data_IF_691939259371
#
_entry.id   IF_691939259371
#
_cell.length_a   1.000
_cell.length_b   1.000
_cell.length_c   1.000
_cell.angle_alpha   90.00
_cell.angle_beta   90.00
_cell.angle_gamma   90.00
#
_symmetry.space_group_name_H-M   'P 1'
#
loop_
_entity.id
_entity.type
_entity.pdbx_description
1 polymer ?
#
# COMPACT_ATOMS: atom_id res chain seq x y z
N UNK A 1 -31.55 -11.08 -1.62
CA UNK A 1 -30.61 -12.11 -2.06
C UNK A 1 -28.92 -12.32 -1.65
N UNK A 2 -28.43 -12.40 -1.07
CA UNK A 2 -26.96 -12.11 -0.25
C UNK A 2 -25.92 -12.67 -1.19
N UNK A 3 -25.35 -12.39 -2.20
CA UNK A 3 -24.28 -12.59 -3.15
C UNK A 3 -23.13 -13.46 -2.46
N UNK A 4 -22.37 -14.33 -2.05
CA UNK A 4 -20.87 -14.63 -1.53
C UNK A 4 -20.19 -13.44 -2.48
N UNK A 5 -19.97 -12.25 -1.73
CA UNK A 5 -19.14 -11.11 -2.09
C UNK A 5 -17.79 -11.59 -1.71
N UNK A 6 -17.12 -12.58 -2.18
CA UNK A 6 -15.41 -12.92 -1.48
C UNK A 6 -14.57 -13.45 -2.37
N UNK A 7 -14.08 -13.28 -2.97
CA UNK A 7 -13.54 -13.85 -4.03
C UNK A 7 -11.55 -12.83 -4.09
N UNK A 8 -10.88 -14.15 -3.05
CA UNK A 8 -9.53 -13.57 -2.41
C UNK A 8 -8.53 -13.26 -3.91
N UNK A 9 -9.08 -13.33 -4.93
CA UNK A 9 -8.12 -13.18 -6.53
C UNK A 9 -8.82 -12.72 -7.85
N UNK A 10 -9.65 -12.23 -7.77
CA UNK A 10 -10.32 -12.12 -8.96
C UNK A 10 -10.51 -10.18 -9.00
N UNK A 11 -10.86 -9.73 -10.05
CA UNK A 11 -10.44 -8.40 -10.36
C UNK A 11 -12.28 -8.10 -10.55
N UNK A 12 -12.85 -8.37 -9.00
CA UNK A 12 -14.22 -7.54 -9.17
C UNK A 12 -14.12 -6.36 -8.96
N UNK A 13 -15.40 -6.10 -10.09
CA UNK A 13 -15.37 -4.20 -9.60
C UNK A 13 -15.99 -4.12 -7.94
N UNK A 14 -16.32 -5.15 -7.26
CA UNK A 14 -17.48 -5.20 -6.02
C UNK A 14 -16.19 -4.99 -5.14
N UNK A 15 -14.63 -5.08 -4.85
CA UNK A 15 -13.83 -5.04 -4.10
C UNK A 15 -12.64 -3.59 -4.06
N UNK A 16 -13.09 -2.65 -3.01
CA UNK A 16 -12.24 -1.30 -3.08
C UNK A 16 -10.85 -1.50 -2.73
N UNK A 17 -9.47 -0.45 -2.78
CA UNK A 17 -8.55 -0.76 -2.02
C UNK A 17 -8.19 1.29 -2.01
N UNK A 18 -7.19 1.14 -1.20
CA UNK A 18 -6.42 2.76 -0.80
C UNK A 18 -5.07 2.53 -1.12
N UNK A 19 -4.52 3.43 -1.40
CA UNK A 19 -2.91 3.60 -1.72
C UNK A 19 -2.72 4.38 -0.14
N UNK A 20 -1.73 3.92 0.54
CA UNK A 20 -0.97 4.54 1.97
C UNK A 20 0.86 4.92 1.46
N UNK A 21 1.27 5.65 2.08
CA UNK A 21 2.44 5.84 2.26
C UNK A 21 2.70 6.07 3.73
N UNK A 22 4.01 5.03 4.01
CA UNK A 22 4.35 5.25 5.46
C UNK A 22 6.01 5.20 5.60
N UNK A 23 6.46 6.02 6.68
CA UNK A 23 7.93 6.03 6.71
C UNK A 23 8.01 4.63 7.13
N UNK A 24 9.91 4.26 7.03
CA UNK A 24 9.88 3.51 7.80
C UNK A 24 9.81 3.22 9.53
N UNK A 25 9.41 4.27 9.85
CA UNK A 25 9.16 4.12 11.28
C UNK A 25 7.75 3.56 11.39
N UNK A 26 7.15 3.06 10.47
CA UNK A 26 5.56 2.81 10.51
C UNK A 26 4.27 3.74 10.24
N UNK A 27 5.06 4.89 10.45
CA UNK A 27 3.83 6.19 10.46
C UNK A 27 3.58 6.18 9.15
N UNK A 28 2.08 6.29 9.07
CA UNK A 28 1.16 6.48 7.69
C UNK A 28 1.43 8.25 7.39
N UNK A 29 1.71 8.63 6.36
CA UNK A 29 2.40 10.10 6.13
C UNK A 29 1.07 10.27 5.38
N UNK A 30 1.00 9.74 4.30
CA UNK A 30 -0.44 10.01 3.02
C UNK A 30 -1.49 8.75 3.10
N UNK A 31 -2.76 8.81 2.93
CA UNK A 31 -3.68 8.25 2.31
C UNK A 31 -4.86 8.75 1.32
N UNK A 32 -4.72 7.85 0.32
CA UNK A 32 -5.89 8.34 -1.38
C UNK A 32 -7.01 8.17 -0.42
N UNK A 33 -7.78 8.35 -1.29
CA UNK A 33 -9.12 8.00 -1.93
C UNK A 33 -9.60 6.61 -1.77
N UNK A 34 -10.38 6.04 -1.84
CA UNK A 34 -11.30 4.79 -2.36
C UNK A 34 -11.07 4.90 -3.76
N UNK A 35 -10.23 3.25 -4.18
CA UNK A 35 -10.44 3.21 -5.84
C UNK A 35 -11.24 1.64 -5.97
N UNK A 36 -11.87 1.24 -6.91
CA UNK A 36 -12.28 -0.17 -7.87
C UNK A 36 -10.99 -0.97 -7.32
N UNK A 37 -10.79 -2.09 -6.76
CA UNK A 37 -9.36 -3.12 -7.40
C UNK A 37 -9.38 -3.29 -8.79
N UNK A 38 -9.96 -3.05 -9.30
CA UNK A 38 -9.69 -3.16 -11.41
C UNK A 38 -8.77 -1.46 -11.36
N UNK A 39 -8.66 -1.04 -10.72
CA UNK A 39 -7.92 0.18 -11.39
C UNK A 39 -6.57 0.14 -11.10
N UNK A 40 -5.29 0.41 -11.80
CA UNK A 40 -3.96 0.09 -11.62
C UNK A 40 -3.55 0.58 -10.47
N UNK A 41 -2.81 -0.27 -9.89
CA UNK A 41 -1.92 0.69 -8.41
C UNK A 41 -0.93 1.94 -9.01
N UNK A 42 -0.45 1.86 -10.14
CA UNK A 42 0.24 2.54 -10.67
C UNK A 42 -0.26 3.88 -11.01
N UNK A 43 -1.76 3.81 -11.63
CA UNK A 43 -2.46 5.26 -11.79
C UNK A 43 -2.93 5.26 -10.46
N UNK A 44 -3.62 4.59 -9.57
CA UNK A 44 -3.48 5.36 -8.06
C UNK A 44 -2.54 6.83 -7.76
N UNK A 45 -0.91 5.73 -7.78
CA UNK A 45 0.42 6.47 -7.45
C UNK A 45 -0.13 7.73 -8.17
N UNK A 46 -0.13 8.20 -9.45
CA UNK A 46 -0.31 9.39 -9.85
C UNK A 46 -1.34 9.77 -9.75
N UNK A 47 -2.47 9.49 -9.36
CA UNK A 47 -3.88 10.48 -9.08
C UNK A 47 -3.80 10.83 -7.91
N UNK A 48 -3.00 9.74 -6.71
CA UNK A 48 -3.73 9.94 -5.59
C UNK A 48 -3.21 11.20 -4.60
N UNK A 49 -2.49 12.45 -5.50
CA UNK A 49 -1.34 13.29 -4.95
C UNK A 49 -0.49 13.04 -3.72
N UNK A 50 -0.06 11.76 -3.90
CA UNK A 50 1.55 11.45 -3.31
C UNK A 50 2.43 12.22 -3.77
N UNK A 51 2.04 11.82 -5.04
CA UNK A 51 3.59 12.48 -5.92
C UNK A 51 3.88 14.12 -5.61
N UNK A 52 2.48 14.43 -5.47
CA UNK A 52 2.63 15.94 -5.43
C UNK A 52 2.55 16.68 -4.17
N UNK A 53 3.16 15.83 -2.87
CA UNK A 53 3.69 16.19 -1.50
C UNK A 53 5.14 15.85 -1.30
N UNK A 54 5.02 14.74 -2.01
CA UNK A 54 6.84 14.39 -1.87
C UNK A 54 7.88 15.09 -2.60
N UNK A 55 8.41 15.58 -2.04
CA UNK A 55 9.57 16.85 -2.42
C UNK A 55 10.50 15.74 -3.78
N UNK A 56 10.90 16.41 -4.75
CA UNK A 56 11.29 15.58 -5.84
C UNK A 56 12.89 14.96 -5.44
N UNK A 57 13.30 15.21 -4.17
CA UNK A 57 14.40 14.63 -4.06
C UNK A 57 14.14 13.20 -2.47
N UNK A 58 12.73 13.41 -2.60
CA UNK A 58 12.08 12.04 -1.80
C UNK A 58 12.79 10.93 -2.45
N UNK A 59 13.11 9.75 -2.41
CA UNK A 59 12.53 8.59 -2.90
C UNK A 59 11.90 7.32 -1.76
N UNK A 60 11.26 7.13 -2.81
CA UNK A 60 9.87 6.07 -2.23
C UNK A 60 10.58 4.75 -2.98
N UNK A 61 10.07 3.41 -1.91
CA UNK A 61 10.21 2.19 -1.69
C UNK A 61 9.04 2.13 -2.37
N UNK A 62 8.78 1.04 -3.23
CA UNK A 62 7.32 0.38 -4.16
C UNK A 62 7.54 -1.35 -4.41
N UNK A 63 6.57 -1.69 -4.90
CA UNK A 63 6.67 -2.99 -5.48
C UNK A 63 7.20 -2.68 -7.02
N UNK A 64 7.02 -4.22 -6.96
CA UNK A 64 7.14 -3.96 -9.07
C UNK A 64 6.52 -3.92 -9.71
N UNK A 65 5.28 -3.66 -9.28
CA UNK A 65 3.82 -3.15 -9.69
C UNK A 65 4.23 -1.49 -10.41
N UNK A 66 5.08 -0.80 -9.76
CA UNK A 66 5.29 1.02 -9.22
C UNK A 66 6.60 0.76 -10.57
N UNK A 67 6.94 -0.54 -11.44
CA UNK A 67 8.25 -0.32 -12.34
C UNK A 67 8.44 0.87 -13.25
N UNK A 68 8.99 1.76 -13.27
CA UNK A 68 8.95 2.78 -14.06
C UNK A 68 8.48 4.15 -13.82
N UNK A 69 8.25 4.13 -12.66
CA UNK A 69 7.84 5.94 -11.63
C UNK A 69 8.88 6.30 -10.93
N UNK A 70 9.17 7.54 -11.56
CA UNK A 70 10.04 8.33 -11.23
C UNK A 70 10.74 8.74 -9.60
N UNK A 71 11.60 8.25 -9.02
CA UNK A 71 11.25 8.64 -7.42
C UNK A 71 11.03 7.70 -6.73
N UNK A 72 10.72 6.48 -7.34
CA UNK A 72 10.17 5.12 -6.71
C UNK A 72 11.45 4.07 -7.53
N UNK A 73 11.83 3.52 -5.86
CA UNK A 73 12.75 2.31 -5.91
C UNK A 73 12.06 1.83 -6.36
N UNK A 74 12.48 0.37 -6.66
CA UNK A 74 11.65 -0.96 -7.19
C UNK A 74 12.28 -2.32 -7.31
N UNK A 75 12.27 -3.18 -6.79
CA UNK A 75 13.19 -4.78 -7.05
C UNK A 75 13.27 -4.87 -8.17
N UNK A 76 14.64 -5.19 -8.71
CA UNK A 76 14.96 -5.82 -10.03
C UNK A 76 14.17 -7.36 -10.55
N UNK A 77 13.38 -6.70 -11.75
CA UNK A 77 12.69 -8.21 -12.11
C UNK A 77 14.06 -8.80 -12.55
N UNK A 78 13.75 -10.19 -12.93
CA UNK A 78 14.68 -11.12 -14.09
C UNK A 78 14.49 -11.05 -14.83
N UNK A 79 16.04 -10.97 -15.72
CA UNK A 79 15.86 -10.92 -16.85
C UNK A 79 15.12 -11.62 -18.17
N UNK A 80 14.55 -11.49 -18.89
CA UNK A 80 14.26 -12.71 -19.64
C UNK A 80 14.81 -13.63 -20.79
N UNK A 81 14.74 -14.91 -19.62
CA UNK A 81 15.34 -16.29 -19.87
C UNK A 81 17.20 -15.43 -19.42
N UNK A 82 17.13 -15.48 -18.41
CA UNK A 82 18.37 -15.50 -17.61
C UNK A 82 17.87 -15.16 -16.17
N UNK A 83 19.01 -15.84 -15.12
CA UNK A 83 19.10 -15.00 -13.63
C UNK A 83 19.00 -13.83 -13.08
N UNK A 84 18.87 -13.93 -12.11
CA UNK A 84 19.38 -12.54 -11.23
C UNK A 84 20.71 -12.34 -11.06
N UNK A 85 21.49 -11.49 -11.22
CA UNK A 85 22.84 -11.12 -11.03
C UNK A 85 22.60 -11.16 -9.59
N UNK A 86 24.19 -11.66 -8.56
CA UNK A 86 24.11 -11.94 -7.55
C UNK A 86 24.19 -10.50 -6.85
N UNK A 87 24.59 -9.59 -7.31
CA UNK A 87 24.07 -7.77 -6.73
C UNK A 87 23.11 -7.21 -6.88
N UNK A 88 22.26 -7.95 -7.98
CA UNK A 88 20.66 -7.67 -7.96
C UNK A 88 19.89 -8.27 -7.02
N UNK A 89 20.05 -9.47 -6.78
CA UNK A 89 19.59 -10.69 -5.48
C UNK A 89 20.13 -9.68 -3.96
N UNK A 90 21.41 -9.20 -3.96
CA UNK A 90 21.71 -8.50 -2.90
C UNK A 90 20.91 -7.08 -2.94
N UNK A 91 21.12 -6.43 -3.83
CA UNK A 91 20.13 -5.23 -3.85
C UNK A 91 18.30 -5.22 -3.51
N UNK A 92 18.07 -6.21 -4.26
CA UNK A 92 16.64 -6.76 -3.95
C UNK A 92 16.06 -7.25 -2.43
N UNK A 93 17.05 -7.80 -1.41
CA UNK A 93 17.15 -8.57 -0.29
C UNK A 93 17.04 -7.20 0.48
N UNK A 94 17.69 -6.25 0.59
CA UNK A 94 17.90 -5.35 0.90
C UNK A 94 15.96 -4.11 1.11
N UNK A 95 16.02 -3.99 -0.72
CA UNK A 95 14.70 -3.07 -0.82
C UNK A 95 13.40 -3.87 -0.04
N UNK A 96 13.43 -5.19 -0.09
CA UNK A 96 12.80 -6.04 0.42
C UNK A 96 13.02 -5.77 1.79
N UNK A 97 13.99 -5.83 2.62
CA UNK A 97 13.90 -5.52 3.98
C UNK A 97 13.28 -4.56 4.23
N UNK A 98 13.64 -3.08 3.81
CA UNK A 98 13.19 -2.15 3.53
C UNK A 98 11.32 -2.12 3.59
N UNK A 99 11.18 -2.90 2.21
CA UNK A 99 9.15 -3.04 2.31
C UNK A 99 9.00 -3.40 3.29
N UNK A 100 9.69 -4.31 4.11
CA UNK A 100 8.84 -5.26 5.35
C UNK A 100 8.39 -4.50 6.61
N UNK A 101 8.65 -2.82 6.69
CA UNK A 101 8.25 -2.20 7.52
C UNK A 101 6.55 -1.78 6.89
N UNK A 102 6.55 -0.78 5.60
CA UNK A 102 5.28 -0.89 4.66
C UNK A 102 4.41 -2.22 4.99
N UNK A 103 4.76 -3.08 4.79
CA UNK A 103 3.85 -4.69 4.77
C UNK A 103 3.35 -4.87 6.30
N UNK A 104 4.49 -4.55 7.42
CA UNK A 104 3.71 -4.43 8.45
C UNK A 104 2.70 -3.25 9.02
N UNK A 105 2.88 -2.01 8.34
CA UNK A 105 1.65 -1.00 8.19
C UNK A 105 0.49 -1.34 7.81
N UNK A 106 0.98 -2.34 6.62
CA UNK A 106 -0.43 -2.83 5.67
C UNK A 106 -1.41 -3.84 6.59
N UNK A 107 -0.50 -4.42 7.45
CA UNK A 107 -1.16 -5.87 8.31
C UNK A 107 -1.97 -5.01 9.58
N UNK A 108 -1.06 -3.55 9.78
CA UNK A 108 -2.03 -3.51 10.99
C UNK A 108 -3.36 -2.38 10.82
N UNK A 109 -3.70 -2.03 9.67
CA UNK A 109 -4.94 -1.47 8.78
C UNK A 109 -5.84 -2.45 8.19
N UNK A 110 -5.31 -3.61 8.35
CA UNK A 110 -6.10 -5.41 8.27
C UNK A 110 -6.44 -5.95 9.28
N UNK A 111 -6.19 -5.22 10.51
CA UNK A 111 -7.19 -5.57 11.62
C UNK A 111 -7.88 -4.85 11.74
N UNK A 112 -8.02 -3.75 11.47
CA UNK A 112 -9.92 -3.01 11.30
C UNK A 112 -10.57 -3.54 10.33
N UNK A 113 -11.76 -4.26 10.97
CA UNK A 113 -13.32 -5.17 10.08
C UNK A 113 -13.41 -4.27 8.84
N UNK A 114 -13.20 -2.68 9.14
CA UNK A 114 -13.78 -2.23 8.03
C UNK A 114 -12.67 -2.38 6.33
N UNK A 115 -11.72 -2.40 7.18
CA UNK A 115 -10.32 -2.76 6.14
C UNK A 115 -10.44 -4.47 5.69
N UNK A 116 -9.88 -5.08 6.54
CA UNK A 116 -9.64 -6.69 6.60
C UNK A 116 -10.75 -7.57 6.37
N UNK A 117 -11.78 -6.79 6.30
CA UNK A 117 -13.18 -7.99 6.12
C UNK A 117 -13.89 -7.46 4.81
N UNK A 118 -15.04 -7.68 5.18
CA UNK A 118 -16.49 -7.55 3.63
C UNK A 118 -17.05 -6.49 4.62
N UNK A 119 -16.69 -5.30 4.16
CA UNK A 119 -17.37 -4.42 4.53
C UNK A 119 -19.26 -4.15 3.82
N UNK A 120 -19.40 -4.20 4.66
CA UNK A 120 -21.12 -4.05 4.62
C UNK A 120 -22.13 -2.82 4.99
N UNK A 121 -21.73 -1.44 5.13
CA UNK A 121 -22.05 -0.71 4.70
C UNK A 121 -22.77 -0.23 3.48
N UNK A 122 -23.14 0.71 2.99
CA UNK A 122 -23.45 1.64 2.03
C UNK A 122 -22.34 1.60 1.05
N UNK A 123 -22.08 1.16 0.03
CA UNK A 123 -21.22 1.21 -1.01
C UNK A 123 -20.91 2.44 -2.30
N UNK A 124 -22.16 3.09 -2.26
CA UNK A 124 -22.37 3.81 -3.55
C UNK A 124 -22.30 5.36 -2.99
N UNK A 125 -21.39 5.30 -1.73
CA UNK A 125 -20.63 7.04 -1.00
C UNK A 125 -19.28 6.00 -0.90
N UNK A 126 -18.48 6.78 -1.86
CA UNK A 126 -16.60 6.34 -2.03
C UNK A 126 -16.14 7.41 -1.42
N UNK A 127 -16.87 8.93 -0.79
CA UNK A 127 -16.22 10.07 0.31
C UNK A 127 -16.58 9.31 1.35
N UNK A 128 -17.53 8.72 1.62
CA UNK A 128 -18.17 8.29 3.14
C UNK A 128 -16.84 6.71 3.75
N UNK A 129 -16.83 6.29 2.22
CA UNK A 129 -15.91 4.89 2.80
C UNK A 129 -14.39 5.80 2.88
N UNK A 130 -13.48 6.39 1.85
CA UNK A 130 -12.40 7.23 2.00
C UNK A 130 -12.73 8.38 3.48
N UNK A 131 -13.85 8.52 4.04
CA UNK A 131 -13.49 8.86 5.33
C UNK A 131 -13.08 8.21 6.59
N UNK A 132 -14.12 7.13 6.34
CA UNK A 132 -13.71 5.57 7.27
C UNK A 132 -12.15 4.84 6.97
N UNK A 133 -11.27 5.30 6.08
CA UNK A 133 -10.07 5.11 5.66
C UNK A 133 -9.12 6.04 6.54
N UNK A 134 -9.58 7.40 6.32
CA UNK A 134 -8.51 8.25 6.73
C UNK A 134 -8.65 8.13 8.40
N UNK A 135 -10.23 7.93 9.06
CA UNK A 135 -10.32 7.79 10.60
C UNK A 135 -9.49 6.84 10.62
N UNK A 136 -9.38 5.33 9.86
CA UNK A 136 -8.42 4.25 10.21
C UNK A 136 -7.39 3.87 10.09
N UNK A 137 -7.07 5.07 9.18
CA UNK A 137 -5.16 5.51 9.55
C UNK A 137 -4.64 6.43 10.20
N UNK A 138 -5.68 6.99 11.06
CA UNK A 138 -5.33 7.81 11.90
C UNK A 138 -5.29 7.58 13.31
N UNK A 139 -6.25 6.60 13.51
CA UNK A 139 -6.22 5.91 14.84
C UNK A 139 -4.92 4.36 14.36
N UNK A 140 -4.31 3.67 13.50
CA UNK A 140 -3.45 3.49 13.42
C UNK A 140 -2.37 3.76 13.89
N UNK A 141 -1.84 5.47 13.23
CA UNK A 141 -1.20 6.06 13.72
C UNK A 141 -1.37 5.92 15.25
N UNK A 142 -2.13 6.73 15.50
CA UNK A 142 -2.05 6.82 17.03
C UNK A 142 -1.76 5.07 17.85
N UNK A 143 -2.20 4.15 17.16
CA UNK A 143 -2.04 3.10 18.47
C UNK A 143 -0.26 2.58 18.12
N UNK A 144 0.31 3.28 16.54
CA UNK A 144 1.84 2.90 16.68
C UNK A 144 2.13 3.46 17.04
N UNK A 145 1.78 4.88 17.77
CA UNK A 145 2.68 5.55 18.25
C UNK A 145 2.87 5.22 20.35
N UNK A 146 1.95 4.73 20.50
CA UNK A 146 1.19 3.86 21.82
C UNK A 146 1.86 2.60 21.58
N UNK A 147 2.33 1.81 20.76
CA UNK A 147 2.78 0.23 20.52
C UNK A 147 3.23 0.06 19.43
N UNK A 148 4.75 0.70 19.11
CA UNK A 148 5.06 0.59 18.03
C UNK A 148 5.85 -0.97 17.84
N UNK A 149 5.99 -1.26 16.36
CA UNK A 149 6.57 -2.42 15.49
C UNK A 149 8.28 -1.98 15.72
N UNK A 150 8.61 -3.09 15.42
CA UNK A 150 10.21 -3.33 14.91
C UNK A 150 10.68 -2.41 14.15
N UNK A 151 11.05 -1.38 14.52
CA UNK A 151 11.36 -0.30 13.05
C UNK A 151 12.16 -1.26 12.19
N UNK A 152 12.58 -0.80 10.83
CA UNK A 152 13.50 -0.88 10.47
C UNK A 152 14.77 0.03 10.25
N UNK A 153 15.82 -0.88 10.78
CA UNK A 153 17.28 -0.23 10.78
C UNK A 153 17.95 -0.56 9.50
N UNK A 154 18.19 0.62 8.47
CA UNK A 154 19.00 0.69 7.58
C UNK A 154 20.27 0.13 8.05
#
# INVERSE_FOLDING_TARGET
>A
QHKAYYHSKSPTNYAFKMQIASDFSHRILHVSEFYHCSVHDIKILRESGLLEHTEQTAQSIADKAFVGEEYVITPRRKPRRGELADEDKNFNRDINSARAAIENTNQRLKIYANLGGVYRGAIDNFHKITKIGHIVSALCNLNLSKHPIRKYTA
#
